data_IF_381498795614
#
_entry.id   IF_381498795614
#
_cell.length_a   1.000
_cell.length_b   1.000
_cell.length_c   1.000
_cell.angle_alpha   90.00
_cell.angle_beta   90.00
_cell.angle_gamma   90.00
#
_symmetry.space_group_name_H-M   'P 1'
#
loop_
_entity.id
_entity.type
_entity.pdbx_description
1 polymer ?
#
# COMPACT_ATOMS: atom_id res chain seq x y z
N UNK A 1 -16.21 -17.86 18.87
CA UNK A 1 -15.43 -17.21 17.37
C UNK A 1 -14.60 -15.97 17.71
N UNK A 2 -13.66 -15.78 17.62
CA UNK A 2 -12.99 -14.45 17.47
C UNK A 2 -12.65 -14.08 16.27
N UNK A 3 -12.90 -12.86 15.74
CA UNK A 3 -13.43 -11.90 15.08
C UNK A 3 -12.29 -10.85 14.90
N UNK A 4 -10.92 -11.15 13.66
CA UNK A 4 -9.75 -10.41 13.34
C UNK A 4 -10.67 -9.43 12.80
N UNK A 5 -10.71 -7.86 12.77
CA UNK A 5 -10.60 -7.10 11.82
C UNK A 5 -9.11 -6.20 11.39
N UNK A 6 -8.84 -6.38 10.41
CA UNK A 6 -7.64 -5.76 9.98
C UNK A 6 -8.01 -4.24 10.14
N UNK A 7 -7.30 -3.43 10.42
CA UNK A 7 -7.14 -1.99 11.20
C UNK A 7 -6.13 -1.39 9.85
N UNK A 8 -5.53 -2.11 9.29
CA UNK A 8 -4.09 -1.83 8.41
C UNK A 8 -4.97 -1.34 6.75
N UNK A 9 -4.64 -0.52 6.10
CA UNK A 9 -4.67 -0.25 4.85
C UNK A 9 -4.76 -1.23 4.09
N UNK A 10 -5.32 -1.22 2.53
CA UNK A 10 -5.00 -2.20 1.70
C UNK A 10 -3.56 -2.46 1.20
N UNK A 11 -2.47 -1.52 0.96
CA UNK A 11 -1.53 -1.25 0.65
C UNK A 11 -0.43 -1.83 1.52
N UNK A 12 -0.78 -1.94 2.73
CA UNK A 12 0.21 -2.32 3.82
C UNK A 12 0.35 -4.13 4.10
N UNK A 13 -0.97 -4.59 3.77
CA UNK A 13 -1.09 -5.74 4.07
C UNK A 13 -0.65 -6.67 2.34
N UNK A 14 -0.81 -5.77 1.76
CA UNK A 14 0.09 -6.21 0.27
C UNK A 14 1.36 -6.23 -0.04
N UNK A 15 1.95 -5.49 0.75
CA UNK A 15 3.31 -4.97 0.80
C UNK A 15 4.06 -6.18 2.06
N UNK A 16 3.27 -6.64 3.20
CA UNK A 16 3.61 -7.59 3.88
C UNK A 16 3.33 -8.89 3.50
N UNK A 17 2.40 -9.42 2.97
CA UNK A 17 1.81 -10.74 1.75
C UNK A 17 3.17 -10.72 1.26
N UNK A 18 3.82 -9.60 0.46
CA UNK A 18 5.07 -9.75 -0.50
C UNK A 18 5.93 -10.26 0.32
N UNK A 19 6.27 -9.43 1.10
CA UNK A 19 7.73 -9.94 2.01
C UNK A 19 7.72 -11.09 2.45
N UNK A 20 6.20 -11.95 3.13
CA UNK A 20 6.21 -13.20 3.45
C UNK A 20 6.47 -14.28 2.03
N UNK A 21 5.82 -13.44 0.65
CA UNK A 21 6.25 -14.34 -0.70
C UNK A 21 7.51 -14.53 -0.45
N UNK A 22 8.67 -13.75 -0.46
CA UNK A 22 10.01 -13.36 -0.29
C UNK A 22 10.75 -14.86 0.40
N UNK A 23 10.32 -14.51 1.77
CA UNK A 23 10.53 -15.33 2.96
C UNK A 23 10.39 -17.25 2.22
N UNK A 24 9.13 -17.09 1.94
CA UNK A 24 8.74 -18.72 1.31
C UNK A 24 9.19 -18.93 -0.12
N UNK A 25 9.99 -18.30 -0.55
CA UNK A 25 10.52 -18.43 -1.87
C UNK A 25 9.44 -17.84 -3.48
N UNK A 26 8.23 -17.49 -2.68
CA UNK A 26 7.56 -17.21 -4.22
C UNK A 26 7.59 -15.92 -5.05
N UNK A 27 9.31 -15.62 -5.67
CA UNK A 27 9.39 -14.19 -5.77
C UNK A 27 8.57 -13.75 -7.03
N UNK A 28 7.92 -14.45 -7.93
CA UNK A 28 7.00 -13.91 -8.46
C UNK A 28 5.66 -13.00 -7.67
N UNK A 29 5.35 -14.27 -7.05
CA UNK A 29 4.03 -13.55 -6.46
C UNK A 29 4.42 -12.19 -5.23
N UNK A 30 5.90 -12.24 -4.78
CA UNK A 30 5.81 -11.54 -4.05
C UNK A 30 6.21 -9.93 -5.50
N UNK A 31 6.24 -9.68 -6.27
CA UNK A 31 6.92 -9.22 -7.28
C UNK A 31 5.19 -8.60 -7.67
N UNK A 32 4.26 -9.13 -8.15
CA UNK A 32 3.14 -9.36 -7.93
C UNK A 32 2.59 -8.79 -7.00
N UNK A 33 2.42 -8.74 -5.81
CA UNK A 33 1.93 -7.69 -4.21
C UNK A 33 2.20 -6.95 -4.31
N UNK A 34 3.88 -6.35 -4.52
CA UNK A 34 4.17 -5.14 -4.09
C UNK A 34 3.88 -4.32 -5.43
N UNK A 35 3.53 -5.03 -6.34
CA UNK A 35 2.99 -4.38 -7.37
C UNK A 35 1.47 -3.92 -7.12
N UNK A 36 0.79 -4.44 -6.53
CA UNK A 36 -0.55 -4.28 -6.28
C UNK A 36 -0.41 -3.12 -4.83
N UNK A 37 0.20 -3.62 -4.16
CA UNK A 37 0.63 -2.47 -3.46
C UNK A 37 0.76 -1.11 -3.72
N UNK A 38 1.77 -0.74 -4.41
CA UNK A 38 1.86 0.34 -5.30
C UNK A 38 0.26 0.96 -6.31
N UNK A 39 -0.19 0.26 -6.41
CA UNK A 39 -1.32 0.58 -7.24
C UNK A 39 -2.32 1.21 -6.31
N UNK A 40 -2.30 -0.01 -4.72
CA UNK A 40 -3.69 0.25 -3.81
C UNK A 40 -3.02 1.95 -3.35
N UNK A 41 -2.10 2.23 -2.90
CA UNK A 41 -1.25 3.34 -2.56
C UNK A 41 -1.92 4.76 -3.54
N UNK A 42 -1.18 4.44 -4.38
CA UNK A 42 -1.86 5.36 -5.61
C UNK A 42 -3.54 5.88 -5.16
N UNK A 43 -4.29 4.37 -5.26
CA UNK A 43 -5.56 5.20 -4.94
C UNK A 43 -5.65 5.90 -3.46
N UNK A 44 -5.24 5.12 -2.38
CA UNK A 44 -5.29 5.37 -1.30
C UNK A 44 -5.00 6.74 -0.71
N UNK A 45 -3.76 7.51 -1.42
CA UNK A 45 -3.60 9.31 -1.72
C UNK A 45 -4.43 10.24 -2.93
N UNK A 46 -4.85 9.11 -3.57
CA UNK A 46 -6.58 9.67 -4.58
C UNK A 46 -7.44 10.12 -3.10
N UNK A 47 -7.52 9.02 -3.24
CA UNK A 47 -9.44 8.95 -1.90
C UNK A 47 -8.57 10.31 -0.69
N UNK A 48 -7.64 10.87 0.22
CA UNK A 48 -7.02 11.02 0.94
C UNK A 48 -7.56 12.52 0.53
N UNK A 49 -6.73 13.19 -0.78
CA UNK A 49 -6.71 14.02 -1.47
C UNK A 49 -7.79 14.62 -1.68
N UNK A 50 -8.92 13.87 -2.32
CA UNK A 50 -10.48 14.08 -2.84
C UNK A 50 -11.39 14.14 -1.59
N UNK A 51 -10.62 13.76 -0.23
CA UNK A 51 -11.71 13.73 0.80
C UNK A 51 -11.22 15.14 1.49
N UNK A 52 -10.16 15.46 1.74
CA UNK A 52 -9.65 16.90 1.81
C UNK A 52 -10.31 17.92 1.07
N UNK A 53 -11.12 17.57 -0.23
CA UNK A 53 -11.27 18.63 -1.12
C UNK A 53 -13.09 19.01 -0.74
N UNK A 54 -13.43 18.07 -0.04
CA UNK A 54 -14.87 17.86 0.38
C UNK A 54 -15.71 16.86 -1.18
N UNK A 55 -14.57 15.78 -1.82
CA UNK A 55 -15.46 15.23 -2.55
C UNK A 55 -16.10 13.93 -2.09
N UNK A 56 -17.63 13.54 -2.20
CA UNK A 56 -18.27 12.81 -1.11
C UNK A 56 -18.10 11.35 -1.78
N UNK A 57 -18.13 10.68 -1.20
CA UNK A 57 -17.56 8.87 -0.66
C UNK A 57 -18.26 8.23 -2.30
N UNK A 58 -19.78 9.20 -2.78
CA UNK A 58 -20.75 8.91 -3.76
C UNK A 58 -19.67 9.04 -4.99
N UNK A 59 -18.99 10.04 -5.30
CA UNK A 59 -18.55 10.97 -6.56
C UNK A 59 -17.33 9.96 -6.16
N UNK A 60 -16.37 9.49 -5.44
CA UNK A 60 -15.40 9.13 -5.23
C UNK A 60 -16.07 7.58 -6.38
N UNK A 61 -16.42 6.90 -5.42
CA UNK A 61 -16.83 5.40 -5.77
C UNK A 61 -17.42 5.19 -7.63
N UNK A 62 -18.29 6.43 -7.72
CA UNK A 62 -18.62 6.66 -9.48
C UNK A 62 -16.92 6.59 -9.94
N UNK A 63 -16.32 7.61 -9.74
CA UNK A 63 -15.21 7.94 -10.73
C UNK A 63 -14.22 6.46 -10.80
N UNK A 64 -14.18 5.99 -9.39
CA UNK A 64 -13.22 4.80 -9.51
C UNK A 64 -13.73 3.84 -10.40
N UNK A 65 -14.84 3.46 -10.71
CA UNK A 65 -15.51 2.37 -11.14
C UNK A 65 -14.89 2.46 -12.58
N UNK A 66 -15.21 3.83 -13.43
CA UNK A 66 -14.22 4.06 -14.71
C UNK A 66 -12.80 3.40 -14.65
N UNK A 67 -12.08 3.35 -14.01
CA UNK A 67 -10.69 3.70 -13.64
C UNK A 67 -9.85 2.50 -13.20
N UNK A 68 -11.03 1.69 -11.97
CA UNK A 68 -10.27 -0.02 -11.42
C UNK A 68 -9.89 -0.60 -11.94
N UNK A 69 -9.73 -0.89 -13.56
CA UNK A 69 -9.62 -2.16 -14.02
C UNK A 69 -8.60 -1.58 -15.15
N UNK A 70 -7.80 -0.40 -15.09
CA UNK A 70 -6.33 -0.44 -15.85
C UNK A 70 -6.00 0.11 -15.04
N UNK A 71 -4.27 -0.46 -14.59
CA UNK A 71 -3.25 0.32 -13.75
C UNK A 71 -2.34 1.33 -14.13
N UNK A 72 -2.77 1.79 -15.21
CA UNK A 72 -2.55 2.93 -16.49
C UNK A 72 -2.65 4.15 -16.19
N UNK A 73 -4.50 3.61 -15.85
CA UNK A 73 -5.39 4.74 -15.55
C UNK A 73 -5.56 5.39 -14.30
N UNK A 74 -5.32 3.97 -13.67
CA UNK A 74 -5.13 4.72 -11.96
C UNK A 74 -3.90 5.57 -11.43
N UNK A 75 -2.37 5.44 -12.61
CA UNK A 75 -1.22 5.87 -12.29
C UNK A 75 -1.54 7.24 -12.98
N UNK A 76 -2.41 7.14 -14.44
CA UNK A 76 -2.45 8.52 -14.86
C UNK A 76 -3.36 9.83 -13.92
N UNK A 77 -4.11 9.08 -13.43
CA UNK A 77 -5.13 9.93 -12.08
C UNK A 77 -4.06 9.94 -11.27
N UNK A 78 -3.51 9.23 -10.53
CA UNK A 78 -2.56 10.08 -9.50
C UNK A 78 -1.26 10.83 -9.93
N UNK A 79 -1.15 10.67 -11.46
CA UNK A 79 -0.04 11.75 -11.77
C UNK A 79 -0.85 13.17 -11.20
N UNK A 80 -2.08 14.10 -12.19
CA UNK A 80 -2.75 14.94 -12.18
C UNK A 80 -3.17 15.17 -10.65
N UNK A 81 -3.85 14.07 -9.90
CA UNK A 81 -4.15 14.48 -8.69
C UNK A 81 -2.82 15.54 -8.09
N UNK A 82 -1.45 14.13 -7.94
CA UNK A 82 -0.22 15.08 -7.40
C UNK A 82 -0.07 16.09 -7.74
N UNK A 83 -0.14 16.37 -9.17
CA UNK A 83 0.81 17.50 -10.34
C UNK A 83 0.17 19.03 -9.14
N UNK A 84 -1.43 18.81 -9.37
CA UNK A 84 -2.32 19.72 -8.51
C UNK A 84 -2.64 20.04 -7.30
N UNK A 85 -2.46 19.11 -6.43
CA UNK A 85 -1.97 19.16 -4.94
C UNK A 85 -1.03 19.25 -4.24
N UNK A 86 0.59 18.96 -5.02
CA UNK A 86 1.75 19.60 -4.31
C UNK A 86 2.29 20.81 -5.43
N UNK A 87 1.83 21.25 -6.78
CA UNK A 87 2.66 22.09 -8.06
C UNK A 87 3.75 21.40 -8.21
N UNK A 88 3.72 20.30 -8.09
CA UNK A 88 5.10 18.85 -8.55
C UNK A 88 4.67 17.79 -9.54
N UNK A 89 5.88 17.23 -9.81
CA UNK A 89 5.63 15.96 -10.31
C UNK A 89 5.79 14.81 -9.36
N UNK A 90 5.10 13.81 -9.37
CA UNK A 90 5.26 12.82 -8.37
C UNK A 90 6.27 12.09 -8.38
N UNK A 91 6.88 11.46 -7.49
CA UNK A 91 7.86 10.61 -7.48
C UNK A 91 7.24 9.25 -8.05
N UNK A 92 8.43 8.52 -9.34
CA UNK A 92 7.36 7.38 -9.63
C UNK A 92 8.51 6.20 -9.69
N UNK A 93 8.10 5.06 -9.87
CA UNK A 93 9.08 3.92 -10.02
C UNK A 93 9.88 4.36 -11.47
N UNK A 94 11.15 3.70 -11.04
CA UNK A 94 11.76 4.33 -12.34
C UNK A 94 11.24 3.39 -13.83
N UNK A 95 11.56 3.52 -15.10
CA UNK A 95 11.52 2.79 -16.03
C UNK A 95 11.96 1.16 -16.07
N UNK A 96 12.90 0.96 -15.52
CA UNK A 96 13.89 -0.39 -15.42
C UNK A 96 12.67 -1.29 -14.11
N UNK A 97 12.45 -0.66 -13.08
CA UNK A 97 11.74 -1.38 -12.28
C UNK A 97 10.13 -1.84 -12.86
N UNK A 98 9.59 -0.55 -13.77
CA UNK A 98 8.35 -1.10 -14.72
C UNK A 98 8.34 -1.77 -15.75
N UNK A 99 9.67 -1.75 -15.85
CA UNK A 99 9.77 -3.14 -17.03
C UNK A 99 10.45 -4.52 -16.40
N UNK A 100 10.70 -4.35 -15.78
CA UNK A 100 10.77 -5.60 -14.82
C UNK A 100 9.67 -6.06 -14.40
N UNK A 101 8.05 -5.54 -13.63
CA UNK A 101 7.34 -5.70 -13.11
C UNK A 101 6.61 -6.05 -14.22
N UNK A 102 6.27 -5.45 -15.47
CA UNK A 102 5.44 -6.01 -16.54
C UNK A 102 6.05 -7.44 -17.39
N UNK A 103 7.23 -7.56 -17.24
CA UNK A 103 8.00 -8.98 -17.03
C UNK A 103 7.25 -9.84 -16.90
N UNK A 104 7.28 -9.76 -15.55
CA UNK A 104 6.92 -10.80 -14.56
C UNK A 104 5.28 -11.15 -14.44
N UNK A 105 4.52 -10.02 -14.55
CA UNK A 105 2.85 -9.95 -14.23
C UNK A 105 2.54 -10.47 -15.65
N UNK A 106 2.94 -9.94 -16.64
CA UNK A 106 2.38 -10.23 -18.16
C UNK A 106 2.96 -11.51 -18.89
N UNK A 107 4.51 -11.34 -18.65
CA UNK A 107 5.17 -11.76 -20.20
C UNK A 107 5.92 -13.29 -19.38
N UNK A 108 4.77 -13.79 -17.81
CA UNK A 108 5.45 -14.97 -17.03
C UNK A 108 6.96 -15.62 -16.91
N UNK A 109 7.78 -14.03 -16.79
CA UNK A 109 9.13 -14.21 -15.79
C UNK A 109 8.91 -14.20 -14.75
N UNK A 110 9.75 -15.50 -14.11
CA UNK A 110 10.41 -15.80 -13.09
C UNK A 110 11.31 -15.30 -12.27
N UNK A 111 11.54 -14.21 -11.62
CA UNK A 111 12.73 -13.44 -10.91
C UNK A 111 13.41 -14.01 -9.93
N UNK A 112 14.37 -13.94 -10.35
CA UNK A 112 15.36 -14.51 -8.81
C UNK A 112 15.03 -13.81 -7.42
N UNK A 113 15.51 -14.53 -6.60
CA UNK A 113 15.51 -13.78 -4.85
C UNK A 113 15.50 -12.29 -4.99
N UNK A 114 16.71 -12.01 -5.70
CA UNK A 114 17.96 -11.15 -5.94
C UNK A 114 16.69 -9.95 -6.24
N UNK A 115 16.38 -10.00 -7.47
CA UNK A 115 15.57 -9.17 -9.04
C UNK A 115 14.32 -8.91 -7.61
N UNK A 116 13.50 -9.75 -6.39
CA UNK A 116 12.26 -9.78 -6.04
C UNK A 116 12.71 -8.34 -5.05
N UNK A 117 13.77 -8.41 -4.44
CA UNK A 117 14.26 -7.77 -2.89
C UNK A 117 14.59 -6.44 -3.57
N UNK A 118 15.15 -6.25 -4.51
CA UNK A 118 15.63 -4.96 -5.38
C UNK A 118 14.29 -3.93 -6.11
N UNK A 119 13.22 -4.67 -6.56
CA UNK A 119 12.22 -4.24 -6.12
C UNK A 119 11.41 -3.71 -5.28
N UNK A 120 11.34 -4.74 -4.17
CA UNK A 120 10.50 -4.47 -3.30
C UNK A 120 10.98 -3.47 -2.36
N UNK A 121 12.33 -2.89 -2.35
CA UNK A 121 13.04 -2.03 -2.01
C UNK A 121 12.83 -0.98 -2.52
N UNK A 122 13.15 -0.99 -4.18
CA UNK A 122 12.26 0.41 -4.68
C UNK A 122 10.82 0.71 -4.83
N UNK A 123 10.15 -0.12 -4.05
CA UNK A 123 8.62 -0.09 -4.40
C UNK A 123 8.29 1.11 -2.55
N UNK A 124 9.10 0.04 -1.62
CA UNK A 124 9.47 0.56 -0.01
C UNK A 124 9.91 1.91 0.16
N UNK A 125 10.94 2.30 -1.03
CA UNK A 125 11.37 3.98 -0.91
C UNK A 125 10.80 4.82 -1.39
N UNK A 126 9.79 4.29 -2.16
CA UNK A 126 8.95 5.28 -2.96
C UNK A 126 7.45 5.44 -1.70
N UNK A 127 7.25 4.30 -1.43
CA UNK A 127 5.43 4.54 -0.86
C UNK A 127 6.35 5.30 0.77
N UNK A 128 6.98 4.91 1.64
CA UNK A 128 7.18 5.24 2.58
C UNK A 128 7.41 6.70 2.50
N UNK A 129 8.09 7.97 2.14
CA UNK A 129 8.18 9.11 2.18
C UNK A 129 7.09 9.42 1.79
N UNK A 130 6.26 9.25 0.63
CA UNK A 130 4.78 9.65 0.29
C UNK A 130 4.08 9.46 1.41
N UNK A 131 4.30 8.73 2.12
CA UNK A 131 3.17 8.38 2.96
C UNK A 131 3.72 9.67 4.65
N UNK A 132 5.40 9.45 5.06
CA UNK A 132 5.65 10.34 5.57
C UNK A 132 5.04 12.58 5.39
N UNK A 133 4.99 12.28 4.00
CA UNK A 133 4.55 13.57 3.60
C UNK A 133 2.82 13.59 3.59
N UNK A 134 2.15 13.09 3.56
CA UNK A 134 0.31 13.00 3.58
C UNK A 134 -0.04 12.77 5.15
N UNK A 135 0.78 12.17 5.94
CA UNK A 135 0.02 11.85 7.10
C UNK A 135 -0.16 13.20 7.82
N UNK A 136 1.00 14.14 7.96
CA UNK A 136 0.78 15.36 8.98
C UNK A 136 -0.14 16.30 7.90
N UNK A 137 -0.18 16.39 6.76
CA UNK A 137 -1.46 17.20 6.22
C UNK A 137 -2.56 16.90 6.38
N UNK A 138 -3.13 15.56 6.03
CA UNK A 138 -3.86 14.84 5.86
C UNK A 138 -4.39 13.72 6.90
N UNK A 139 -4.21 13.86 8.20
CA UNK A 139 -4.71 12.96 9.45
C UNK A 139 -5.63 13.26 9.80
N UNK A 140 -6.94 14.23 9.72
CA UNK A 140 -8.29 14.18 9.82
C UNK A 140 -8.92 13.15 8.90
N UNK A 141 -8.18 13.11 7.35
CA UNK A 141 -8.97 12.86 6.34
C UNK A 141 -8.70 11.60 6.24
N UNK A 142 -7.33 10.99 6.61
CA UNK A 142 -7.18 9.77 6.81
C UNK A 142 -7.49 9.21 7.85
N UNK A 143 -7.83 9.40 9.28
CA UNK A 143 -8.41 8.71 10.03
C UNK A 143 -10.04 8.45 9.89
N UNK A 144 -10.56 9.02 9.12
CA UNK A 144 -12.04 9.54 8.43
C UNK A 144 -12.01 8.29 7.99
N UNK A 145 -11.31 7.98 6.74
CA UNK A 145 -11.19 7.11 5.65
C UNK A 145 -11.26 5.66 6.32
N UNK A 146 -9.91 5.65 7.04
CA UNK A 146 -9.61 4.50 7.79
C UNK A 146 -10.65 4.06 8.65
N UNK A 147 -11.35 5.05 9.60
CA UNK A 147 -12.83 4.08 10.36
C UNK A 147 -13.72 4.11 9.47
N UNK A 148 -13.97 4.44 8.24
CA UNK A 148 -14.96 3.74 7.08
C UNK A 148 -14.66 2.55 7.37
N UNK A 149 -13.25 2.72 6.30
CA UNK A 149 -12.77 1.17 5.96
C UNK A 149 -13.18 0.05 7.24
N UNK A 150 -12.54 0.10 8.12
CA UNK A 150 -13.00 -0.71 9.48
C UNK A 150 -13.99 -0.94 9.85
N UNK A 151 -14.89 0.46 9.87
CA UNK A 151 -16.58 -0.24 9.86
C UNK A 151 -17.23 -0.90 8.91
N UNK A 152 -16.98 -1.01 7.74
CA UNK A 152 -17.28 -1.38 6.36
C UNK A 152 -16.31 -3.10 6.40
N UNK A 153 -15.33 -3.02 7.09
CA UNK A 153 -14.83 -4.60 6.93
C UNK A 153 -15.49 -5.23 8.65
N UNK A 154 -16.06 -4.32 9.68
CA UNK A 154 -16.59 -4.85 10.98
C UNK A 154 -18.19 -4.99 10.42
N UNK A 155 -18.54 -4.43 9.36
CA UNK A 155 -20.44 -5.00 9.16
C UNK A 155 -20.58 -6.38 8.46
N UNK A 156 -19.12 -6.54 7.47
CA UNK A 156 -19.22 -7.69 7.13
C UNK A 156 -19.10 -9.26 7.34
N UNK A 157 -18.48 -8.85 9.00
CA UNK A 157 -18.70 -9.69 10.49
C UNK A 157 -19.84 -9.62 10.97
N UNK A 158 -20.21 -11.01 10.21
CA UNK A 158 -21.81 -11.42 11.04
C UNK A 158 -22.11 -12.25 12.33
N UNK A 159 -20.89 -12.35 12.77
CA UNK A 159 -20.91 -13.52 14.28
C UNK A 159 -20.92 -12.10 15.28
N UNK A 160 -21.35 -12.70 16.92
CA UNK A 160 -21.69 -12.36 17.78
C UNK A 160 -20.56 -12.67 18.57
N UNK A 161 -19.10 -12.61 17.65
CA UNK A 161 -18.22 -12.63 18.85
C UNK A 161 -17.61 -11.81 19.16
N UNK A 162 -16.60 -11.66 20.17
CA UNK A 162 -15.64 -11.08 20.78
C UNK A 162 -14.58 -10.67 19.54
N UNK A 163 -14.86 -9.09 19.10
CA UNK A 163 -13.78 -8.76 18.24
C UNK A 163 -12.45 -7.96 18.93
N UNK A 164 -11.21 -8.70 17.94
CA UNK A 164 -9.86 -8.18 18.19
C UNK A 164 -9.09 -7.45 17.33
N UNK A 165 -8.81 -6.05 17.30
CA UNK A 165 -8.14 -5.74 17.04
C UNK A 165 -6.69 -5.94 16.92
N UNK A 166 -6.21 -6.38 15.72
CA UNK A 166 -4.85 -6.76 15.68
C UNK A 166 -3.89 -5.91 14.86
N UNK A 167 -2.72 -5.26 15.77
CA UNK A 167 -1.78 -4.21 15.20
C UNK A 167 -0.59 -5.14 14.51
N UNK A 168 -0.04 -5.07 13.74
CA UNK A 168 1.07 -5.83 13.01
C UNK A 168 1.76 -4.85 12.95
N UNK A 169 3.22 -5.10 13.15
CA UNK A 169 4.47 -4.43 12.23
C UNK A 169 4.87 -4.37 10.99
N UNK A 170 4.68 -3.91 10.09
CA UNK A 170 4.52 -3.92 8.73
C UNK A 170 5.96 -3.42 8.00
N UNK A 171 6.32 -3.63 7.33
CA UNK A 171 7.36 -3.09 5.87
C UNK A 171 7.15 -1.32 6.01
N UNK A 172 6.27 -1.30 5.24
CA UNK A 172 5.39 -0.28 5.02
C UNK A 172 4.86 0.60 7.00
N UNK A 173 5.30 1.24 7.84
CA UNK A 173 4.70 1.88 8.76
C UNK A 173 3.93 3.24 8.43
N UNK A 174 2.58 2.86 8.33
CA UNK A 174 1.39 3.54 8.71
C UNK A 174 0.62 3.58 9.76
N UNK A 175 0.50 4.65 10.55
CA UNK A 175 0.06 3.96 11.94
C UNK A 175 -1.13 5.49 12.76
N UNK A 176 -1.66 6.30 12.38
CA UNK A 176 -1.89 7.36 12.54
C UNK A 176 -2.00 7.60 14.18
N UNK A 177 -1.61 7.37 15.00
CA UNK A 177 -1.65 7.02 16.93
C UNK A 177 -0.09 7.62 16.68
N UNK A 178 0.99 7.30 16.10
CA UNK A 178 2.23 7.44 16.29
C UNK A 178 2.87 9.53 16.29
N UNK A 179 3.21 9.88 17.34
CA UNK A 179 3.78 10.90 17.63
C UNK A 179 4.63 11.58 16.58
N UNK A 180 5.73 10.56 15.71
CA UNK A 180 6.56 10.55 14.95
C UNK A 180 5.67 10.31 13.68
N UNK A 181 5.65 11.20 12.52
CA UNK A 181 5.89 10.84 11.26
C UNK A 181 7.10 10.23 10.31
N UNK A 182 8.07 10.95 10.57
CA UNK A 182 9.27 10.73 9.68
C UNK A 182 10.04 9.50 9.80
N UNK A 183 9.44 8.58 9.48
CA UNK A 183 9.59 6.96 9.35
C UNK A 183 10.77 6.93 8.46
N UNK A 184 12.33 6.30 8.24
CA UNK A 184 12.95 6.24 6.98
C UNK A 184 12.47 4.99 6.36
N UNK A 185 12.23 4.65 4.99
CA UNK A 185 12.48 3.66 4.25
C UNK A 185 12.69 2.19 5.03
N UNK A 186 12.24 1.64 5.18
CA UNK A 186 12.61 0.09 6.04
C UNK A 186 13.79 -0.44 4.95
N UNK A 187 14.98 -1.04 5.33
CA UNK A 187 15.43 -1.76 4.53
C UNK A 187 14.64 -3.55 4.50
N UNK A 188 14.84 -3.81 3.07
CA UNK A 188 13.85 -4.98 3.18
C UNK A 188 15.01 -6.41 2.84
N UNK A 189 16.21 -6.26 2.96
CA UNK A 189 17.54 -7.17 3.03
C UNK A 189 17.40 -7.69 4.66
N UNK A 190 17.53 -6.03 6.01
CA UNK A 190 17.34 -6.26 6.96
C UNK A 190 16.21 -7.05 7.60
N UNK A 191 14.94 -6.58 6.91
CA UNK A 191 13.54 -7.26 7.29
C UNK A 191 13.77 -8.50 7.26
N UNK A 192 14.08 -8.69 5.95
CA UNK A 192 13.96 -10.54 5.57
C UNK A 192 15.05 -11.09 6.43
N UNK A 193 16.45 -10.72 6.70
CA UNK A 193 17.11 -11.81 7.44
C UNK A 193 16.61 -11.41 9.19
N UNK A 194 15.80 -10.75 9.40
CA UNK A 194 15.10 -10.54 10.68
C UNK A 194 14.21 -11.39 11.00
N UNK A 195 12.78 -11.77 9.58
CA UNK A 195 12.08 -12.82 9.50
C UNK A 195 12.34 -14.12 9.52
N UNK A 196 13.76 -14.53 8.82
CA UNK A 196 14.03 -16.05 8.83
C UNK A 196 14.76 -16.42 10.24
N UNK A 197 15.70 -15.25 10.72
CA UNK A 197 15.78 -15.82 11.58
C UNK A 197 14.40 -16.02 12.81
N UNK A 198 13.51 -15.26 12.51
CA UNK A 198 12.53 -15.95 13.92
C UNK A 198 12.12 -17.04 13.22
N UNK A 199 12.17 -17.62 12.33
CA UNK A 199 11.57 -18.87 11.65
C UNK A 199 12.60 -20.26 12.37
N UNK A 200 13.61 -20.47 12.39
CA UNK A 200 14.63 -20.56 13.07
C UNK A 200 14.59 -21.39 14.69
#
# INVERSE_FOLDING_TARGET
MHEIVLVQMRFEVLAETAMQAIVDGYYRDAVASFAAALERFYQFYIEVVAHSKGVTSAVQAATWKDVARQSERQLGMYIGVYQLENGDVPPLLDQDHVKFRNQVIHQGYLPTEEEAIDFAQAVVDLIQPLINAIMPRYITDIEALTNVHTAAASAKSESPGRKHLVYFEFILRFDTEADDWEVPPADVRTELIARRGRQL
#
